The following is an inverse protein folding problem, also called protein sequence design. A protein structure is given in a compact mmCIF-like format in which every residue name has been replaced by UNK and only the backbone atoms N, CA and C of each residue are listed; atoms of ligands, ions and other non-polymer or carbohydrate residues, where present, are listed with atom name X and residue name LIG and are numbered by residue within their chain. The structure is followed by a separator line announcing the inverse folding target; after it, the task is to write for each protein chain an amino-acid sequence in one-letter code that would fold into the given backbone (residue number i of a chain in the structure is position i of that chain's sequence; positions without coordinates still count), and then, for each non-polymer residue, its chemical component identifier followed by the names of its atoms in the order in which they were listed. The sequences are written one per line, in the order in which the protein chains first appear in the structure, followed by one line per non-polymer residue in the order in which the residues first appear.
data_IF_828067406934
#
_entry.id   IF_828067406934
#
_cell.length_a   1.000
_cell.length_b   1.000
_cell.length_c   1.000
_cell.angle_alpha   90.00
_cell.angle_beta   90.00
_cell.angle_gamma   90.00
#
_symmetry.space_group_name_H-M   'P 1'
#
loop_
_entity.id
_entity.type
_entity.pdbx_description
1 polymer ?
#
# COMPACT_ATOMS: atom_id res chain seq x y z
N UNK A 1 11.74 26.82 7.17
CA UNK A 1 11.05 26.18 8.21
C UNK A 1 11.57 24.56 8.11
N UNK A 2 12.12 24.14 9.17
CA UNK A 2 12.81 22.82 9.08
C UNK A 2 11.38 22.05 9.74
N UNK A 3 11.31 21.27 8.97
CA UNK A 3 9.85 20.33 9.38
C UNK A 3 10.21 19.66 10.44
N UNK A 4 9.34 19.81 11.54
CA UNK A 4 8.72 19.00 12.89
C UNK A 4 9.17 17.90 12.40
N UNK A 5 9.44 16.80 13.58
CA UNK A 5 9.64 15.76 13.34
C UNK A 5 8.30 15.02 13.55
N UNK A 6 7.07 15.95 13.88
CA UNK A 6 5.74 15.07 13.49
C UNK A 6 5.27 15.22 12.33
N UNK A 7 5.67 16.24 11.28
CA UNK A 7 5.52 16.59 9.81
C UNK A 7 5.91 15.15 9.31
N UNK A 8 7.25 15.28 9.43
CA UNK A 8 7.71 13.71 8.70
C UNK A 8 6.95 12.78 8.90
N UNK A 9 6.39 12.49 10.15
CA UNK A 9 5.40 10.75 10.82
C UNK A 9 3.97 11.04 10.15
N UNK A 10 3.63 12.14 10.15
CA UNK A 10 2.08 12.43 9.38
C UNK A 10 2.00 12.30 8.18
N UNK A 11 3.26 12.35 7.74
CA UNK A 11 3.68 12.38 5.78
C UNK A 11 3.60 10.80 5.60
N UNK A 12 4.58 10.04 6.49
CA UNK A 12 4.37 8.63 6.20
C UNK A 12 3.23 7.92 6.75
N UNK A 13 2.56 8.11 7.76
CA UNK A 13 1.09 7.30 7.91
C UNK A 13 0.16 7.91 6.90
N UNK A 14 0.02 9.17 6.39
CA UNK A 14 -0.96 9.71 4.98
C UNK A 14 -0.34 8.76 4.02
N UNK A 15 0.77 8.30 3.60
CA UNK A 15 1.76 7.15 2.84
C UNK A 15 0.89 5.85 2.46
N UNK A 16 1.20 5.46 3.82
CA UNK A 16 0.55 3.66 4.41
C UNK A 16 -0.94 4.22 4.15
N UNK A 17 -2.09 5.16 4.45
CA UNK A 17 -3.60 5.28 4.43
C UNK A 17 -3.63 5.07 2.66
N UNK A 18 -2.97 5.94 1.87
CA UNK A 18 -3.34 5.68 0.76
C UNK A 18 -2.58 4.71 0.13
N UNK A 19 -1.16 3.33 0.27
CA UNK A 19 -0.83 2.23 -0.29
C UNK A 19 -1.65 1.39 -0.01
N UNK A 20 -2.59 1.43 1.42
CA UNK A 20 -3.81 0.43 1.63
C UNK A 20 -5.04 0.53 1.55
N UNK A 21 -5.37 1.87 0.69
CA UNK A 21 -6.79 2.05 0.25
C UNK A 21 -6.74 1.72 -1.05
N UNK A 22 -5.35 2.11 -1.82
CA UNK A 22 -5.33 1.60 -3.49
C UNK A 22 -5.34 0.05 -3.44
N UNK A 23 -4.60 -0.97 -2.55
CA UNK A 23 -4.55 -2.14 -2.31
C UNK A 23 -5.89 -2.67 -2.03
N UNK A 24 -6.59 -1.76 -1.13
CA UNK A 24 -8.36 -2.70 -1.12
C UNK A 24 -9.15 -2.70 -2.34
N UNK A 25 -8.83 -1.57 -3.04
CA UNK A 25 -9.48 -1.01 -4.48
C UNK A 25 -9.14 -2.10 -5.27
N UNK A 26 -7.91 -2.83 -5.22
CA UNK A 26 -7.19 -3.66 -6.54
C UNK A 26 -8.07 -4.77 -5.76
N UNK A 27 -8.14 -5.12 -4.87
CA UNK A 27 -8.32 -6.75 -4.82
C UNK A 27 -10.12 -6.48 -4.53
N UNK A 28 -10.92 -5.53 -4.45
CA UNK A 28 -12.36 -5.23 -4.40
C UNK A 28 -12.69 -4.97 -5.89
N UNK A 29 -11.95 -4.24 -7.21
CA UNK A 29 -11.97 -4.36 -8.21
C UNK A 29 -11.97 -4.91 -9.36
N UNK A 30 -10.91 -5.28 -9.07
CA UNK A 30 -9.94 -6.64 -9.73
C UNK A 30 -9.63 -7.89 -8.89
N UNK A 31 -10.30 -8.54 -8.39
CA UNK A 31 -9.80 -9.65 -7.91
C UNK A 31 -9.10 -10.56 -8.58
N UNK A 32 -8.94 -10.91 -9.75
CA UNK A 32 -8.54 -11.75 -10.54
C UNK A 32 -7.34 -11.41 -11.14
N UNK A 33 -6.78 -10.26 -10.83
CA UNK A 33 -5.56 -9.39 -11.19
C UNK A 33 -4.87 -9.69 -9.62
N UNK A 34 -5.64 -9.38 -8.30
CA UNK A 34 -4.95 -9.85 -7.24
C UNK A 34 -4.73 -11.00 -6.87
N UNK A 35 -5.44 -12.39 -7.62
CA UNK A 35 -5.03 -13.67 -7.75
C UNK A 35 -4.13 -14.38 -8.35
N UNK A 36 -3.88 -13.31 -9.25
CA UNK A 36 -2.89 -13.80 -9.68
C UNK A 36 -1.43 -13.26 -9.47
N UNK A 37 -1.63 -12.27 -8.99
CA UNK A 37 -0.38 -11.84 -8.38
C UNK A 37 -0.22 -11.49 -7.04
N UNK A 38 0.10 -13.21 -6.36
CA UNK A 38 0.15 -13.68 -4.86
C UNK A 38 1.16 -12.82 -4.08
N UNK A 39 2.49 -12.74 -4.96
CA UNK A 39 3.60 -11.55 -4.73
C UNK A 39 3.29 -10.05 -4.04
N UNK A 40 1.93 -9.66 -4.22
CA UNK A 40 2.06 -8.22 -3.77
C UNK A 40 0.98 -8.23 -2.77
N UNK A 41 1.33 -7.71 -1.45
CA UNK A 41 0.43 -8.13 -0.24
C UNK A 41 -0.49 -7.11 0.41
N UNK A 42 -1.61 -7.12 -0.79
CA UNK A 42 -2.52 -5.84 -0.78
C UNK A 42 -3.36 -6.17 0.53
N UNK A 43 -3.83 -7.40 1.00
CA UNK A 43 -4.68 -7.45 1.80
C UNK A 43 -3.69 -7.02 3.46
N UNK A 44 -2.51 -7.33 3.55
CA UNK A 44 -1.33 -6.90 4.02
C UNK A 44 -1.54 -4.99 4.53
N UNK A 45 -1.30 -4.28 3.45
CA UNK A 45 -1.44 -3.65 3.20
C UNK A 45 -2.77 -2.72 3.47
N UNK A 46 -3.38 -2.93 3.55
CA UNK A 46 -4.56 -2.78 3.85
C UNK A 46 -5.21 -2.86 5.43
N UNK A 47 -4.75 -3.72 6.07
CA UNK A 47 -4.42 -3.82 7.44
C UNK A 47 -3.47 -3.09 8.12
N UNK A 48 -2.22 -2.88 7.30
CA UNK A 48 -1.47 -1.63 7.86
C UNK A 48 -2.05 -0.66 8.37
N UNK A 49 -2.83 0.19 6.97
CA UNK A 49 -3.23 1.37 6.68
C UNK A 49 -4.18 1.36 7.97
N UNK A 50 -5.30 0.03 8.77
CA UNK A 50 -6.31 0.58 9.32
C UNK A 50 -5.28 0.16 10.70
N UNK A 51 -4.76 -0.31 11.19
CA UNK A 51 -3.56 0.23 12.31
C UNK A 51 -2.83 0.97 12.52
N UNK A 52 -2.41 2.04 11.53
CA UNK A 52 -1.44 2.99 11.43
C UNK A 52 -3.13 4.62 11.47
N UNK A 53 -4.35 4.29 10.76
CA UNK A 53 -5.14 5.30 10.79
C UNK A 53 -5.92 5.00 12.52
N UNK A 54 -6.40 3.91 12.80
CA UNK A 54 -7.00 3.74 13.92
C UNK A 54 -6.40 3.71 15.33
N UNK A 55 -5.36 3.09 15.56
CA UNK A 55 -4.22 2.57 16.56
C UNK A 55 -2.87 3.50 16.78
N UNK A 56 -2.73 4.94 15.73
CA UNK A 56 -1.88 5.46 15.47
C UNK A 56 -0.88 5.45 16.76
N UNK A 57 -1.40 6.05 18.36
CA UNK A 57 -1.07 5.97 19.41
C UNK A 57 -0.73 5.16 20.22
N UNK A 58 -0.97 3.72 19.46
CA UNK A 58 -0.54 2.81 19.99
C UNK A 58 0.39 1.54 19.15
N UNK A 59 0.38 2.31 18.03
CA UNK A 59 1.27 1.64 16.90
C UNK A 59 2.84 1.95 17.05
N UNK A 60 3.46 0.83 17.28
CA UNK A 60 4.86 1.05 17.73
C UNK A 60 5.14 1.78 16.26
N UNK A 61 5.73 2.92 16.49
CA UNK A 61 6.45 3.85 15.41
C UNK A 61 8.00 2.87 14.80
N UNK A 62 8.46 2.31 15.30
CA UNK A 62 9.82 1.32 15.52
C UNK A 62 9.18 0.44 14.41
N UNK A 63 8.33 -0.43 14.52
CA UNK A 63 7.91 -1.29 13.49
C UNK A 63 7.62 -0.35 11.99
N UNK A 64 6.85 0.64 12.13
CA UNK A 64 6.19 1.77 10.94
C UNK A 64 7.52 1.84 10.62
N UNK A 65 8.44 2.30 11.31
CA UNK A 65 9.54 2.57 10.20
C UNK A 65 10.63 1.66 9.52
N UNK A 66 11.04 0.06 10.51
CA UNK A 66 10.97 -0.88 10.02
C UNK A 66 10.79 -1.44 8.50
N UNK A 67 8.96 -1.39 8.34
CA UNK A 67 8.31 -1.62 7.89
C UNK A 67 8.94 -0.91 6.08
N UNK A 68 9.17 0.47 6.08
CA UNK A 68 9.57 1.46 5.80
C UNK A 68 10.78 1.32 5.21
N UNK A 69 11.77 1.18 5.76
CA UNK A 69 13.05 0.50 5.26
C UNK A 69 13.36 -0.60 5.02
N UNK A 70 12.24 -1.94 5.69
CA UNK A 70 12.81 -3.09 4.82
C UNK A 70 11.95 -3.87 3.59
N UNK A 71 10.47 -3.25 3.97
CA UNK A 71 9.59 -3.90 3.27
C UNK A 71 8.84 -3.12 1.73
N UNK A 72 8.99 -1.51 2.13
CA UNK A 72 8.70 -0.80 1.09
C UNK A 72 9.49 -0.79 -0.15
N UNK A 73 10.91 -0.49 -0.30
CA UNK A 73 11.77 -0.97 -1.66
C UNK A 73 11.62 -2.64 -1.95
N UNK A 74 11.65 -3.61 -1.49
CA UNK A 74 10.30 -4.66 -2.25
C UNK A 74 9.12 -4.70 -2.90
N UNK A 75 8.48 -3.82 -2.14
CA UNK A 75 7.27 -3.45 -2.46
C UNK A 75 7.15 -2.74 -3.71
N UNK A 76 7.75 -1.65 -3.84
CA UNK A 76 8.37 -0.66 -5.01
C UNK A 76 8.23 -2.03 -6.36
N UNK A 77 9.72 -2.50 -6.04
CA UNK A 77 10.23 -3.45 -7.28
C UNK A 77 8.99 -4.27 -7.04
N UNK A 78 8.30 -5.11 -6.65
CA UNK A 78 7.25 -6.08 -7.11
C UNK A 78 6.23 -5.56 -7.49
N UNK A 79 5.53 -3.85 -7.67
CA UNK A 79 4.57 -3.53 -8.62
C UNK A 79 5.36 -2.58 -9.61
N UNK A 80 6.52 -2.53 -9.92
CA UNK A 80 7.73 -1.90 -11.14
C UNK A 80 6.92 -3.42 -12.12
N UNK A 81 7.37 -4.68 -11.35
CA UNK A 81 7.25 -5.86 -12.21
C UNK A 81 5.94 -6.13 -12.58
N UNK A 82 4.96 -5.93 -12.08
CA UNK A 82 3.84 -5.89 -11.79
C UNK A 82 3.02 -5.39 -13.34
N UNK A 83 3.47 -3.76 -13.45
CA UNK A 83 2.99 -2.87 -14.02
C UNK A 83 3.69 -3.40 -15.70
N UNK A 84 5.06 -3.84 -15.59
CA UNK A 84 5.57 -4.00 -16.61
C UNK A 84 4.55 -5.14 -17.79
N UNK A 85 4.13 -6.09 -17.11
CA UNK A 85 3.24 -7.49 -17.26
C UNK A 85 1.94 -6.53 -17.44
N UNK A 86 1.35 -5.38 -17.50
CA UNK A 86 0.40 -4.98 -17.62
C UNK A 86 -0.08 -4.92 -19.26
N UNK A 87 -1.11 -5.27 -19.97
CA UNK A 87 -1.35 -4.43 -21.47
C UNK A 87 -1.49 -2.92 -20.90
N UNK A 88 -1.10 -2.54 -22.23
CA UNK A 88 -1.00 -0.94 -22.38
C UNK A 88 -2.69 -0.24 -22.07
N UNK A 89 -3.52 -1.09 -22.12
CA UNK A 89 -4.84 -0.94 -22.28
C UNK A 89 -5.76 -1.77 -21.23
N UNK A 90 -6.87 -0.35 -20.66
CA UNK A 90 -7.42 -0.84 -19.36
C UNK A 90 -8.55 -2.32 -20.57
N UNK A 91 -8.62 -3.05 -20.17
CA UNK A 91 -10.00 -4.05 -20.25
C UNK A 91 -10.68 -3.59 -19.37
N UNK A 92 -11.82 -2.74 -20.79
CA UNK A 92 -12.93 -2.06 -20.01
C UNK A 92 -14.04 -2.72 -19.18
N UNK A 93 -14.12 -2.26 -18.04
CA UNK A 93 -15.04 -2.87 -16.82
C UNK A 93 -16.11 -3.64 -17.54
N UNK A 94 -15.79 -4.92 -17.52
CA UNK A 94 -17.36 -5.60 -17.57
C UNK A 94 -19.10 -4.79 -16.94
N UNK A 95 -19.69 -4.40 -17.63
CA UNK A 95 -20.84 -3.72 -16.93
C UNK A 95 -21.25 -4.42 -16.52
N UNK A 96 -21.92 -4.43 -15.21
CA UNK A 96 -23.07 -5.01 -14.18
C UNK A 96 -24.14 -5.52 -14.84
#
# INVERSE_FOLDING_TARGET
MKPSKRDGQDAVIHNFEIIGEASHNIESHYPEFAAAHPELPFAFAYQMRNAVAHEYFKVDLEIVWKTVQNDLAWLYEQVRLALQCLPLEDPKPAKP
#
